data_IF_082392725662
#
_entry.id   IF_082392725662
#
_cell.length_a   1.000
_cell.length_b   1.000
_cell.length_c   1.000
_cell.angle_alpha   90.00
_cell.angle_beta   90.00
_cell.angle_gamma   90.00
#
_symmetry.space_group_name_H-M   'P 1'
#
loop_
_entity.id
_entity.type
_entity.pdbx_description
1 polymer ?
#
# COMPACT_ATOMS: atom_id res chain seq x y z
N UNK A 1 -7.19 15.86 25.37
CA UNK A 1 -8.19 15.20 26.02
C UNK A 1 -8.55 14.20 24.55
N UNK A 2 -8.92 12.80 25.12
CA UNK A 2 -9.14 11.62 23.99
C UNK A 2 -10.17 11.36 24.06
N UNK A 3 -11.03 11.44 22.47
CA UNK A 3 -11.84 10.99 22.18
C UNK A 3 -11.73 9.72 22.04
N UNK A 4 -13.28 9.37 22.53
CA UNK A 4 -13.45 7.84 22.88
C UNK A 4 -13.96 6.79 21.46
N UNK A 5 -14.09 7.72 20.70
CA UNK A 5 -14.02 6.99 19.53
C UNK A 5 -12.92 6.71 18.22
N UNK A 6 -11.92 7.54 19.21
CA UNK A 6 -10.63 7.52 18.18
C UNK A 6 -9.52 6.58 18.98
N UNK A 7 -8.75 5.65 17.64
CA UNK A 7 -8.14 4.66 18.09
C UNK A 7 -6.67 5.06 17.79
N UNK A 8 -5.98 4.90 18.66
CA UNK A 8 -4.61 4.71 17.85
C UNK A 8 -3.89 3.80 17.35
N UNK A 9 -3.20 3.83 16.03
CA UNK A 9 -2.10 2.85 15.93
C UNK A 9 -0.85 3.05 16.26
N UNK A 10 0.20 2.75 16.07
CA UNK A 10 1.39 3.12 16.14
C UNK A 10 2.39 1.76 15.29
N UNK A 11 1.53 0.38 15.19
CA UNK A 11 2.47 -0.37 14.78
C UNK A 11 2.02 -0.63 13.22
N UNK A 12 1.75 0.94 12.51
CA UNK A 12 1.12 0.22 10.75
C UNK A 12 1.88 0.30 9.90
N UNK A 13 1.98 0.11 8.96
CA UNK A 13 2.69 0.31 7.42
C UNK A 13 2.40 0.47 7.17
N UNK A 14 2.52 1.50 5.80
CA UNK A 14 2.02 2.02 4.54
C UNK A 14 3.00 1.36 3.39
N UNK A 15 2.05 0.36 2.68
CA UNK A 15 2.46 -0.33 1.48
C UNK A 15 2.33 0.83 0.50
N UNK A 16 3.19 1.15 -0.56
CA UNK A 16 2.57 1.53 -2.06
C UNK A 16 3.00 1.22 -3.15
N UNK A 17 2.05 0.56 -3.73
CA UNK A 17 2.74 0.13 -5.17
C UNK A 17 2.24 1.16 -6.68
N UNK A 18 3.32 1.25 -7.55
CA UNK A 18 2.46 1.91 -8.50
C UNK A 18 3.27 0.98 -9.65
N UNK A 19 1.77 0.60 -10.22
CA UNK A 19 1.83 -0.33 -11.01
C UNK A 19 1.09 0.01 -12.55
N UNK A 20 1.22 -1.17 -13.72
CA UNK A 20 0.75 -0.57 -14.52
C UNK A 20 -1.18 -0.25 -14.58
N UNK A 21 -1.48 0.49 -15.72
CA UNK A 21 -2.99 0.54 -15.61
C UNK A 21 -3.46 -0.63 -15.74
N UNK A 22 -4.82 -1.24 -15.49
CA UNK A 22 -5.04 -2.36 -15.21
C UNK A 22 -4.63 -3.34 -14.36
N UNK A 23 -3.76 -3.31 -13.58
CA UNK A 23 -2.76 -4.21 -12.38
C UNK A 23 -3.19 -3.83 -11.24
N UNK A 24 -4.35 -2.69 -10.83
CA UNK A 24 -4.27 -2.67 -9.31
C UNK A 24 -5.21 -3.74 -9.00
N UNK A 25 -6.11 -3.91 -9.31
CA UNK A 25 -7.01 -4.72 -8.86
C UNK A 25 -6.67 -6.11 -8.45
N UNK A 26 -5.62 -6.61 -9.50
CA UNK A 26 -4.87 -8.19 -8.62
C UNK A 26 -3.52 -8.04 -8.01
N UNK A 27 -3.49 -6.70 -7.67
CA UNK A 27 -2.61 -6.61 -6.62
C UNK A 27 -3.47 -6.42 -5.35
N UNK A 28 -4.61 -5.92 -5.68
CA UNK A 28 -5.73 -5.78 -4.25
C UNK A 28 -5.64 -7.37 -3.95
N UNK A 29 -6.87 -7.78 -4.53
CA UNK A 29 -6.68 -9.56 -4.64
C UNK A 29 -5.44 -9.98 -4.00
N UNK A 30 -4.58 -9.69 -3.95
CA UNK A 30 -3.37 -10.58 -3.80
C UNK A 30 -3.12 -10.24 -2.03
N UNK A 31 -3.30 -8.84 -2.10
CA UNK A 31 -3.17 -8.21 -0.65
C UNK A 31 -3.92 -8.65 0.56
N UNK A 32 -5.31 -8.32 -0.09
CA UNK A 32 -6.31 -9.29 0.42
C UNK A 32 -6.07 -10.73 0.89
N UNK A 33 -5.64 -11.38 -0.27
CA UNK A 33 -5.72 -13.57 -0.01
C UNK A 33 -4.44 -13.64 0.87
N UNK A 34 -3.79 -12.25 1.19
CA UNK A 34 -2.72 -12.35 1.99
C UNK A 34 -2.46 -11.66 3.36
N UNK A 35 -4.10 -11.01 3.95
CA UNK A 35 -4.70 -10.64 5.17
C UNK A 35 -5.31 -9.40 4.90
N UNK A 36 -4.48 -8.62 3.88
CA UNK A 36 -4.82 -7.08 4.13
C UNK A 36 -6.36 -6.91 4.10
N UNK A 37 -6.94 -5.87 4.98
CA UNK A 37 -8.29 -5.45 4.98
C UNK A 37 -8.74 -4.52 3.68
N UNK A 38 -8.05 -3.89 3.51
CA UNK A 38 -8.68 -2.51 2.35
C UNK A 38 -7.46 -2.55 1.52
N UNK A 39 -7.32 -1.66 0.56
CA UNK A 39 -6.84 -0.69 -0.50
C UNK A 39 -7.36 0.89 -1.34
N UNK A 40 -6.63 1.55 -1.08
CA UNK A 40 -6.75 2.76 -1.87
C UNK A 40 -6.23 2.46 -3.33
N UNK A 41 -6.93 2.78 -4.17
CA UNK A 41 -6.34 2.90 -5.98
C UNK A 41 -6.69 4.38 -6.32
N UNK A 42 -5.55 5.26 -7.13
CA UNK A 42 -5.93 6.46 -7.71
C UNK A 42 -5.37 6.09 -9.19
N UNK A 43 -5.48 6.50 -9.80
CA UNK A 43 -5.09 6.95 -11.03
C UNK A 43 -4.09 7.94 -11.11
N UNK A 44 -2.08 7.82 -11.93
CA UNK A 44 -1.44 8.62 -11.90
C UNK A 44 -1.04 8.57 -13.23
N UNK A 45 -0.07 9.49 -13.51
CA UNK A 45 0.54 9.65 -15.14
C UNK A 45 2.39 9.11 -14.54
N UNK A 46 2.96 8.84 -15.08
CA UNK A 46 4.61 8.61 -14.92
C UNK A 46 5.01 8.32 -16.31
N UNK A 47 6.64 8.47 -16.09
CA UNK A 47 7.56 8.24 -16.92
C UNK A 47 8.67 7.30 -16.10
N UNK A 48 8.71 6.01 -16.79
CA UNK A 48 9.16 5.01 -16.42
C UNK A 48 10.85 4.79 -16.43
N UNK A 49 11.50 3.85 -16.26
CA UNK A 49 12.87 3.49 -16.73
C UNK A 49 12.81 2.74 -18.16
N UNK A 50 11.99 2.31 -18.30
CA UNK A 50 11.61 1.58 -19.89
C UNK A 50 11.29 2.80 -21.18
N UNK A 51 10.79 3.80 -19.88
CA UNK A 51 10.47 4.85 -20.70
C UNK A 51 11.38 5.07 -21.33
N UNK A 52 12.30 5.39 -20.99
CA UNK A 52 13.48 6.65 -21.14
C UNK A 52 14.38 5.84 -22.37
N UNK A 53 13.97 4.46 -22.71
CA UNK A 53 15.17 3.34 -23.51
C UNK A 53 13.93 4.18 -24.60
N UNK A 54 12.76 3.94 -24.31
CA UNK A 54 12.06 4.03 -25.80
C UNK A 54 11.94 5.41 -25.69
N UNK A 55 12.78 6.26 -25.17
CA UNK A 55 12.64 7.52 -25.26
C UNK A 55 13.85 8.00 -26.51
N UNK A 56 14.74 7.10 -26.74
CA UNK A 56 15.20 6.79 -27.69
C UNK A 56 14.78 7.40 -28.88
N UNK A 57 13.75 6.93 -29.04
CA UNK A 57 12.66 6.96 -30.14
C UNK A 57 11.79 8.73 -30.50
N UNK A 58 12.12 9.15 -29.55
CA UNK A 58 11.90 10.43 -29.32
C UNK A 58 10.20 10.30 -28.87
N UNK A 59 10.15 9.37 -28.06
CA UNK A 59 9.04 9.54 -27.38
C UNK A 59 8.64 9.61 -26.00
N UNK A 60 8.53 10.98 -25.33
CA UNK A 60 8.50 10.85 -24.16
C UNK A 60 6.92 10.93 -24.12
N UNK A 61 6.55 9.46 -23.57
CA UNK A 61 5.02 9.13 -23.10
C UNK A 61 4.72 8.76 -21.89
N UNK A 62 3.87 9.71 -21.30
CA UNK A 62 3.48 9.62 -20.39
C UNK A 62 2.37 8.23 -20.31
N UNK A 63 2.60 7.98 -19.42
CA UNK A 63 2.08 6.29 -19.06
C UNK A 63 0.96 6.54 -17.42
N UNK A 64 -0.22 5.60 -18.46
CA UNK A 64 -1.22 5.86 -17.31
C UNK A 64 -0.90 4.69 -16.46
N UNK A 65 -0.56 4.68 -14.93
CA UNK A 65 -0.51 4.25 -13.91
C UNK A 65 -1.75 4.14 -12.95
N UNK A 66 -1.91 3.41 -12.29
CA UNK A 66 -2.29 3.00 -10.95
C UNK A 66 -1.56 2.94 -9.84
N UNK A 67 -2.07 3.82 -8.76
CA UNK A 67 -1.32 3.57 -7.19
C UNK A 67 -1.98 3.18 -6.60
N UNK A 68 -2.02 1.95 -5.72
CA UNK A 68 -2.08 0.77 -5.10
C UNK A 68 -1.86 1.06 -3.30
N UNK A 69 -2.52 1.77 -2.63
CA UNK A 69 -1.90 1.99 -0.77
C UNK A 69 -2.72 1.15 0.07
N UNK A 70 -1.68 0.54 0.56
CA UNK A 70 -2.66 -0.96 1.65
C UNK A 70 -1.54 -0.19 2.73
N UNK A 71 -2.65 -0.13 4.00
CA UNK A 71 -2.39 -0.04 5.05
C UNK A 71 -2.45 -1.45 6.34
N UNK A 72 -1.73 -2.00 6.90
CA UNK A 72 -1.47 -3.19 7.16
C UNK A 72 -0.20 -3.25 8.61
N UNK A 73 -0.79 -3.90 9.43
CA UNK A 73 0.21 -4.17 10.50
C UNK A 73 1.60 -4.45 10.65
N UNK A 74 2.29 -4.32 11.13
CA UNK A 74 3.67 -4.54 10.63
C UNK A 74 4.33 -5.73 10.62
N UNK A 75 3.66 -6.82 11.43
CA UNK A 75 3.79 -8.69 11.25
C UNK A 75 3.18 -8.97 10.16
N UNK A 76 2.68 -8.19 9.84
CA UNK A 76 1.66 -8.60 8.12
C UNK A 76 2.54 -7.94 7.25
N UNK A 77 3.79 -6.76 7.43
CA UNK A 77 3.54 -6.17 5.95
C UNK A 77 4.91 -6.97 5.07
N UNK A 78 5.68 -7.72 5.97
CA UNK A 78 6.80 -8.54 4.92
C UNK A 78 6.11 -9.54 4.03
N UNK A 79 4.91 -10.06 4.53
CA UNK A 79 4.36 -11.03 3.55
C UNK A 79 3.23 -10.52 2.65
N UNK A 80 2.67 -9.25 2.75
CA UNK A 80 1.72 -8.74 2.01
C UNK A 80 2.90 -8.29 0.88
N UNK A 81 3.60 -7.38 1.12
CA UNK A 81 4.70 -7.11 0.55
C UNK A 81 5.40 -7.59 -0.64
N UNK A 82 5.61 -9.20 -0.14
CA UNK A 82 6.18 -9.97 -1.50
C UNK A 82 5.02 -10.35 -2.05
N UNK A 83 3.75 -10.46 -1.51
CA UNK A 83 2.75 -11.29 -2.88
C UNK A 83 2.15 -10.28 -3.74
N UNK A 84 2.36 -8.52 -3.04
CA UNK A 84 2.37 -7.38 -4.10
C UNK A 84 3.17 -7.57 -4.85
N UNK A 85 3.96 -8.06 -4.69
CA UNK A 85 5.47 -7.72 -5.97
C UNK A 85 5.20 -8.87 -6.77
N UNK A 86 4.91 -10.01 -6.34
CA UNK A 86 4.91 -11.28 -7.19
C UNK A 86 3.46 -11.30 -8.21
N UNK A 87 2.09 -10.51 -7.32
CA UNK A 87 1.04 -10.21 -8.34
C UNK A 87 0.97 -9.41 -9.28
N UNK A 88 1.95 -7.96 -9.02
CA UNK A 88 2.37 -7.35 -9.80
C UNK A 88 3.52 -7.33 -11.01
N UNK A 89 4.31 -8.93 -11.02
CA UNK A 89 5.17 -8.99 -11.74
C UNK A 89 6.20 -7.96 -11.76
N UNK A 90 6.65 -7.47 -10.64
CA UNK A 90 7.47 -6.69 -10.33
C UNK A 90 8.95 -6.80 -10.57
N UNK A 91 9.16 -8.29 -11.28
CA UNK A 91 10.40 -8.62 -11.17
C UNK A 91 10.63 -8.83 -12.49
N UNK A 92 9.90 -7.98 -13.39
CA UNK A 92 10.00 -7.73 -15.00
C UNK A 92 10.35 -6.14 -15.01
N UNK A 93 10.94 -5.71 -15.94
CA UNK A 93 11.41 -4.91 -16.00
C UNK A 93 10.43 -3.54 -16.21
N UNK A 94 10.45 -2.47 -15.87
CA UNK A 94 9.10 -1.85 -16.43
C UNK A 94 7.61 -2.04 -15.71
N UNK A 95 7.43 -2.54 -14.74
CA UNK A 95 6.33 -3.38 -14.56
C UNK A 95 5.60 -2.32 -13.63
N UNK A 96 6.65 -1.71 -12.44
CA UNK A 96 6.40 -1.20 -11.76
C UNK A 96 7.10 -1.17 -10.54
N UNK A 97 6.81 0.10 -8.81
CA UNK A 97 7.77 0.21 -7.93
C UNK A 97 7.20 -0.19 -7.03
N UNK A 98 7.93 -0.59 -6.14
CA UNK A 98 6.74 -0.80 -4.78
C UNK A 98 7.98 -0.65 -3.19
N UNK A 99 7.71 0.03 -2.32
CA UNK A 99 8.14 0.50 -0.57
C UNK A 99 7.20 0.72 -0.18
N UNK A 100 7.45 0.14 1.39
CA UNK A 100 6.99 0.48 2.30
C UNK A 100 7.58 1.58 3.58
N UNK A 101 6.44 2.32 4.12
CA UNK A 101 7.17 3.13 5.25
C UNK A 101 6.39 3.03 6.68
N UNK A 102 7.12 2.84 7.43
CA UNK A 102 6.14 2.90 8.74
C UNK A 102 5.62 4.23 8.98
N UNK A 103 4.23 3.68 9.62
CA UNK A 103 3.60 5.13 10.17
C UNK A 103 3.96 5.42 11.59
N UNK A 104 3.80 6.45 11.55
CA UNK A 104 4.40 6.79 13.52
C UNK A 104 3.10 6.56 13.66
N UNK A 105 2.36 7.04 13.41
CA UNK A 105 0.80 6.64 14.10
C UNK A 105 -0.40 6.50 13.13
N UNK A 106 -1.53 6.31 13.29
CA UNK A 106 -2.66 6.10 12.61
C UNK A 106 -3.92 6.11 13.56
N UNK A 107 -5.03 6.93 13.03
CA UNK A 107 -6.43 7.27 13.96
C UNK A 107 -7.01 6.72 13.28
N UNK A 108 -8.47 5.69 13.81
CA UNK A 108 -9.31 5.32 13.25
C UNK A 108 -10.67 5.02 14.36
N UNK A 109 -11.89 4.98 14.08
CA UNK A 109 -12.65 4.62 14.53
C UNK A 109 -12.66 2.58 14.25
N UNK A 110 -12.44 2.06 15.40
CA UNK A 110 -12.41 0.78 14.84
C UNK A 110 -12.98 -0.14 16.13
N UNK A 111 -13.81 -1.10 16.42
CA UNK A 111 -14.56 -1.26 17.39
C UNK A 111 -13.33 -2.30 17.73
N UNK A 112 -13.07 -2.65 19.39
CA UNK A 112 -12.12 -3.19 20.15
C UNK A 112 -11.96 -4.53 19.31
N UNK A 113 -13.23 -4.89 19.08
CA UNK A 113 -12.73 -6.72 18.45
C UNK A 113 -12.17 -7.05 17.60
N UNK A 114 -12.80 -6.20 16.70
CA UNK A 114 -11.76 -6.17 15.04
C UNK A 114 -10.69 -5.69 15.02
N UNK A 115 -9.77 -4.43 15.64
CA UNK A 115 -8.77 -4.14 16.11
C UNK A 115 -8.11 -5.82 16.19
N UNK A 116 -8.27 -6.17 17.54
CA UNK A 116 -7.14 -7.56 17.98
C UNK A 116 -7.44 -8.77 17.00
N UNK A 117 -8.57 -8.45 15.79
CA UNK A 117 -8.59 -9.84 14.81
C UNK A 117 -7.63 -9.38 14.00
N UNK A 118 -7.23 -8.37 13.82
CA UNK A 118 -6.45 -8.17 12.15
C UNK A 118 -5.05 -7.72 12.52
N UNK A 119 -4.52 -8.05 14.03
CA UNK A 119 -3.40 -7.75 14.20
C UNK A 119 -2.83 -6.37 14.90
N UNK A 120 -3.83 -4.90 14.83
CA UNK A 120 -3.42 -3.36 15.12
C UNK A 120 -3.75 -3.96 16.81
N UNK A 121 -2.54 -3.10 17.07
CA UNK A 121 -2.56 -2.56 18.36
C UNK A 121 -2.71 -1.59 18.71
N UNK A 122 -3.80 -1.18 19.77
CA UNK A 122 -4.44 0.54 20.20
C UNK A 122 -2.72 0.72 20.92
N UNK A 123 -2.81 1.84 19.67
CA UNK A 123 -1.34 2.77 20.51
C UNK A 123 -2.21 3.66 21.63
N UNK A 124 -1.23 4.25 22.59
CA UNK A 124 -1.51 5.13 23.77
C UNK A 124 -1.38 6.44 23.11
N UNK A 125 -2.70 6.61 23.23
CA UNK A 125 -2.48 8.75 22.49
C UNK A 125 -3.04 8.94 24.02
N UNK A 126 -1.94 9.10 24.75
CA UNK A 126 -2.04 9.86 26.19
C UNK A 126 -2.36 11.49 25.75
N UNK A 127 -3.15 10.97 25.02
CA UNK A 127 -3.40 12.91 24.94
C UNK A 127 -4.35 13.85 26.47
N UNK A 128 -3.77 13.48 27.28
CA UNK A 128 -3.06 14.11 28.08
C UNK A 128 -2.66 15.62 27.94
#
# INVERSE_FOLDING_TARGET
MTHPEMIVMVDAVLITAIVQRGTADEVVQAAQEAGAQGATIFHARGTGIRQKHLGLLGLMVNVDKEVVQIIVPEDQADLIFERVFIAAKMDTPGMGILWMTRLEKMATYVPHQIAARFGFHAGREDAT
#
